data_IF_659379609754
#
_entry.id   IF_659379609754
#
_cell.length_a   1.000
_cell.length_b   1.000
_cell.length_c   1.000
_cell.angle_alpha   90.00
_cell.angle_beta   90.00
_cell.angle_gamma   90.00
#
_symmetry.space_group_name_H-M   'P 1'
#
loop_
_entity.id
_entity.type
_entity.pdbx_description
1 polymer ?
#
# COMPACT_ATOMS: atom_id res chain seq x y z
N UNK A 1 29.33 -11.91 -18.29
CA UNK A 1 27.69 -12.12 -18.30
C UNK A 1 26.74 -12.07 -17.50
N UNK A 2 25.63 -11.58 -18.28
CA UNK A 2 24.23 -11.53 -17.60
C UNK A 2 23.92 -12.14 -16.68
N UNK A 3 23.98 -12.03 -15.56
CA UNK A 3 22.87 -12.64 -14.48
C UNK A 3 21.53 -12.44 -14.84
N UNK A 4 21.03 -13.53 -14.94
CA UNK A 4 20.03 -13.62 -15.01
C UNK A 4 19.03 -13.53 -13.82
N UNK A 5 18.27 -12.41 -13.18
CA UNK A 5 17.96 -12.07 -12.37
C UNK A 5 16.89 -13.43 -11.42
N UNK A 6 17.42 -13.78 -10.90
CA UNK A 6 16.48 -14.92 -10.34
C UNK A 6 14.88 -14.82 -10.08
N UNK A 7 14.75 -13.59 -10.04
CA UNK A 7 13.49 -13.49 -9.73
C UNK A 7 12.19 -13.30 -11.64
N UNK A 8 12.76 -13.56 -12.28
CA UNK A 8 12.13 -13.40 -14.02
C UNK A 8 11.82 -15.10 -13.81
N UNK A 9 12.18 -15.82 -13.12
CA UNK A 9 11.60 -17.40 -13.04
C UNK A 9 11.15 -18.03 -12.30
N UNK A 10 10.32 -16.90 -11.32
CA UNK A 10 9.52 -17.18 -10.54
C UNK A 10 7.98 -16.39 -11.35
N UNK A 11 7.78 -15.51 -11.83
CA UNK A 11 6.81 -14.98 -12.84
C UNK A 11 7.58 -14.64 -14.05
N UNK A 12 6.26 -15.56 -15.03
CA UNK A 12 6.63 -15.76 -16.27
C UNK A 12 7.04 -14.18 -16.84
N UNK A 13 7.39 -13.99 -18.28
CA UNK A 13 7.18 -12.46 -18.62
C UNK A 13 6.23 -11.44 -19.04
N UNK A 14 5.27 -12.79 -19.61
CA UNK A 14 3.83 -11.88 -20.04
C UNK A 14 2.84 -11.56 -18.88
N UNK A 15 3.06 -12.26 -17.65
CA UNK A 15 2.15 -11.66 -16.43
C UNK A 15 2.96 -10.32 -15.67
N UNK A 16 4.22 -10.40 -15.86
CA UNK A 16 4.94 -8.82 -15.74
C UNK A 16 4.42 -7.58 -16.59
N UNK A 17 4.23 -7.92 -18.08
CA UNK A 17 3.74 -7.16 -19.13
C UNK A 17 2.54 -6.76 -18.66
N UNK A 18 1.98 -7.33 -18.77
CA UNK A 18 0.45 -7.29 -17.96
C UNK A 18 -0.28 -6.36 -17.18
N UNK A 19 0.79 -6.76 -15.80
CA UNK A 19 1.20 -5.72 -14.80
C UNK A 19 1.24 -4.20 -15.61
N UNK A 20 2.51 -4.43 -15.83
CA UNK A 20 3.35 -3.19 -16.24
C UNK A 20 1.79 -1.94 -17.19
N UNK A 21 1.24 -2.85 -17.94
CA UNK A 21 0.02 -2.36 -18.57
C UNK A 21 -0.46 -1.72 -18.09
N UNK A 22 -1.28 -1.96 -16.73
CA UNK A 22 -2.15 -1.35 -15.37
C UNK A 22 -1.70 -0.27 -14.67
N UNK A 23 -0.23 -0.44 -14.45
CA UNK A 23 0.53 0.30 -13.30
C UNK A 23 0.38 1.77 -14.52
N UNK A 24 0.24 2.56 -13.56
CA UNK A 24 0.32 4.44 -13.79
C UNK A 24 1.85 4.60 -13.75
N UNK A 25 1.75 5.64 -14.50
CA UNK A 25 3.28 6.60 -14.01
C UNK A 25 3.12 7.00 -12.96
N UNK A 26 1.98 7.64 -12.49
CA UNK A 26 1.49 8.27 -11.45
C UNK A 26 1.15 7.52 -10.35
N UNK A 27 1.39 6.47 -10.14
CA UNK A 27 0.76 5.10 -9.11
C UNK A 27 1.17 5.25 -7.73
N UNK A 28 0.79 4.75 -6.52
CA UNK A 28 1.30 5.38 -5.44
C UNK A 28 2.49 4.06 -5.24
N UNK A 29 2.26 3.14 -5.60
CA UNK A 29 3.53 2.09 -5.37
C UNK A 29 4.77 2.54 -6.44
N UNK A 30 4.14 2.61 -7.57
CA UNK A 30 5.65 2.68 -8.66
C UNK A 30 5.88 4.12 -8.15
N UNK A 31 5.83 5.44 -7.55
CA UNK A 31 6.49 6.95 -7.32
C UNK A 31 7.26 6.42 -6.03
N UNK A 32 6.83 5.38 -4.64
CA UNK A 32 7.18 5.11 -3.91
C UNK A 32 8.26 4.51 -3.84
N UNK A 33 8.24 3.29 -4.30
CA UNK A 33 9.06 2.02 -4.59
C UNK A 33 9.67 2.20 -6.04
N UNK A 34 9.55 2.81 -7.10
CA UNK A 34 10.07 2.33 -8.56
C UNK A 34 9.21 1.71 -8.77
N UNK A 35 9.28 1.30 -10.49
CA UNK A 35 8.81 0.52 -11.33
C UNK A 35 9.03 -1.29 -10.67
N UNK A 36 9.89 -1.67 -11.55
CA UNK A 36 9.90 -2.80 -10.91
C UNK A 36 9.59 -3.46 -9.29
N UNK A 37 9.83 -2.82 -8.51
CA UNK A 37 9.38 -2.92 -7.15
C UNK A 37 8.16 -3.18 -7.08
N UNK A 38 7.19 -2.08 -7.76
CA UNK A 38 5.88 -1.73 -7.80
C UNK A 38 5.19 -3.07 -8.69
N UNK A 39 5.49 -3.50 -9.43
CA UNK A 39 5.65 -4.45 -10.73
C UNK A 39 5.89 -5.90 -10.13
N UNK A 40 6.87 -6.11 -9.08
CA UNK A 40 6.64 -6.92 -8.61
C UNK A 40 5.71 -7.72 -7.17
N UNK A 41 5.42 -5.96 -6.60
CA UNK A 41 4.73 -6.53 -5.56
C UNK A 41 2.91 -6.71 -6.22
N UNK A 42 2.58 -6.33 -7.02
CA UNK A 42 1.21 -6.36 -7.40
C UNK A 42 1.24 -7.95 -8.26
N UNK A 43 2.13 -8.40 -8.85
CA UNK A 43 2.37 -9.78 -9.24
C UNK A 43 2.43 -10.57 -8.03
N UNK A 44 2.99 -10.61 -6.97
CA UNK A 44 2.49 -11.25 -5.63
C UNK A 44 1.51 -10.96 -5.43
N UNK A 45 0.76 -10.16 -5.07
CA UNK A 45 -0.77 -9.67 -4.84
C UNK A 45 -1.34 -10.64 -5.93
N UNK A 46 -1.75 -10.74 -6.97
CA UNK A 46 -1.80 -11.02 -8.14
C UNK A 46 -1.69 -12.75 -8.08
N UNK A 47 -0.88 -13.08 -7.97
CA UNK A 47 -0.27 -14.73 -7.35
C UNK A 47 -0.66 -15.61 -6.57
N UNK A 48 -1.04 -14.64 -5.38
CA UNK A 48 -1.33 -14.98 -3.66
C UNK A 48 -2.91 -14.96 -3.72
N UNK A 49 -3.61 -14.24 -4.98
CA UNK A 49 -4.92 -14.32 -5.10
C UNK A 49 -4.99 -15.80 -5.77
N UNK A 50 -4.21 -16.21 -7.15
CA UNK A 50 -4.24 -16.71 -7.98
C UNK A 50 -4.58 -18.17 -6.85
N UNK A 51 -3.05 -18.75 -6.44
CA UNK A 51 -2.91 -19.94 -5.60
C UNK A 51 -4.37 -20.73 -4.51
N UNK A 52 -5.09 -19.21 -4.26
CA UNK A 52 -6.03 -19.23 -3.24
C UNK A 52 -7.39 -19.70 -3.97
N UNK A 53 -7.28 -19.96 -5.22
CA UNK A 53 -8.96 -20.72 -6.18
C UNK A 53 -8.67 -22.29 -6.07
N UNK A 54 -9.63 -23.07 -5.89
CA UNK A 54 -9.31 -24.29 -5.84
C UNK A 54 -8.96 -24.87 -7.43
N UNK A 55 -8.19 -26.08 -7.10
CA UNK A 55 -7.08 -26.26 -8.12
C UNK A 55 -6.92 -26.77 -9.38
N UNK A 56 -8.88 -27.59 -9.35
CA UNK A 56 -9.10 -27.71 -10.54
C UNK A 56 -10.16 -26.99 -10.84
N UNK A 57 -10.18 -25.51 -10.77
CA UNK A 57 -10.52 -24.37 -11.61
C UNK A 57 -9.87 -23.39 -11.74
N UNK A 58 -8.57 -23.59 -11.15
CA UNK A 58 -7.23 -22.64 -11.86
C UNK A 58 -6.92 -21.94 -13.15
N UNK A 59 -7.36 -21.20 -13.67
CA UNK A 59 -6.67 -20.84 -15.41
C UNK A 59 -5.05 -20.15 -15.00
N UNK A 60 -4.67 -20.50 -16.16
CA UNK A 60 -3.23 -19.71 -16.58
C UNK A 60 -2.96 -18.71 -15.38
N UNK A 61 -1.99 -18.26 -14.52
CA UNK A 61 -1.87 -17.06 -13.95
C UNK A 61 -2.04 -16.10 -15.08
N UNK A 62 -1.38 -16.00 -16.27
CA UNK A 62 -1.60 -14.84 -16.73
C UNK A 62 -2.96 -14.31 -17.04
N UNK A 63 -3.60 -15.52 -17.67
CA UNK A 63 -5.10 -15.59 -17.74
C UNK A 63 -6.18 -14.37 -16.80
N UNK A 64 -5.95 -14.61 -15.75
CA UNK A 64 -6.33 -14.73 -14.25
C UNK A 64 -5.86 -13.23 -14.35
N UNK A 65 -4.14 -12.77 -14.30
CA UNK A 65 -4.25 -11.52 -14.08
C UNK A 65 -4.83 -10.61 -15.11
N UNK A 66 -4.99 -10.83 -16.20
CA UNK A 66 -5.48 -10.51 -17.45
C UNK A 66 -7.06 -10.03 -16.96
N UNK A 67 -7.98 -10.95 -16.84
CA UNK A 67 -9.28 -11.24 -16.77
C UNK A 67 -9.67 -10.52 -15.29
N UNK A 68 -8.47 -10.36 -14.09
CA UNK A 68 -9.29 -9.89 -12.53
C UNK A 68 -8.83 -8.14 -12.49
N UNK A 69 -7.28 -8.18 -12.99
CA UNK A 69 -7.32 -6.32 -12.82
C UNK A 69 -7.77 -5.95 -14.12
N UNK A 70 -8.03 -4.69 -13.73
CA UNK A 70 -8.82 -3.66 -14.25
C UNK A 70 -8.34 -2.38 -13.76
N UNK A 71 -8.67 -0.88 -14.11
CA UNK A 71 -8.29 -0.15 -14.21
C UNK A 71 -9.82 0.85 -14.00
N UNK A 72 -10.07 1.40 -12.83
CA UNK A 72 -11.02 2.25 -12.08
C UNK A 72 -12.18 3.08 -13.52
N UNK A 73 -11.52 4.02 -14.61
CA UNK A 73 -12.12 4.94 -15.09
C UNK A 73 -12.33 3.83 -16.56
N UNK A 74 -12.38 2.72 -16.74
CA UNK A 74 -12.68 1.63 -17.73
C UNK A 74 -13.97 1.19 -17.20
N UNK A 75 -14.78 1.80 -15.99
CA UNK A 75 -15.57 1.23 -15.63
C UNK A 75 -16.72 2.64 -15.60
N UNK A 76 -16.92 3.13 -16.65
CA UNK A 76 -17.73 4.22 -17.69
C UNK A 76 -19.40 4.65 -16.24
N UNK A 77 -19.71 3.85 -15.58
CA UNK A 77 -20.91 3.47 -15.30
C UNK A 77 -20.88 3.51 -13.65
N UNK A 78 -20.40 4.56 -12.59
CA UNK A 78 -20.08 4.68 -11.95
C UNK A 78 -20.56 5.64 -11.36
N UNK A 79 -21.89 6.01 -11.54
CA UNK A 79 -22.66 7.25 -10.72
C UNK A 79 -22.74 7.06 -9.13
N UNK A 80 -22.20 6.23 -8.32
CA UNK A 80 -22.42 5.96 -7.38
C UNK A 80 -21.22 5.64 -6.06
N UNK A 81 -20.18 5.67 -6.37
CA UNK A 81 -18.81 5.24 -5.70
C UNK A 81 -18.22 5.75 -4.90
N UNK A 82 -18.12 5.26 -3.97
CA UNK A 82 -16.98 5.73 -2.12
C UNK A 82 -15.39 5.81 -2.75
N UNK A 83 -14.95 5.69 -4.15
CA UNK A 83 -13.84 5.40 -4.26
C UNK A 83 -13.27 6.52 -5.62
N UNK A 84 -12.31 7.14 -5.84
CA UNK A 84 -11.69 7.90 -6.74
C UNK A 84 -11.26 7.33 -8.13
N UNK A 85 -11.82 8.00 -8.94
CA UNK A 85 -10.63 7.74 -10.22
C UNK A 85 -9.05 7.43 -9.98
N UNK A 86 -8.41 6.57 -10.93
CA UNK A 86 -7.45 6.70 -10.64
C UNK A 86 -6.35 5.35 -10.21
N UNK A 87 -7.62 4.17 -9.70
CA UNK A 87 -7.04 3.39 -9.08
C UNK A 87 -7.14 1.83 -9.74
N UNK A 88 -6.14 0.96 -9.46
CA UNK A 88 -6.03 -0.47 -9.86
C UNK A 88 -6.71 -1.39 -9.25
N UNK A 89 -7.44 -1.80 -9.51
CA UNK A 89 -8.44 -3.19 -9.06
C UNK A 89 -7.69 -4.18 -9.28
N UNK A 90 -8.25 -5.23 -7.88
CA UNK A 90 -8.13 -6.64 -8.37
C UNK A 90 -9.28 -7.08 -8.09
N UNK A 91 -10.20 -8.10 -8.87
CA UNK A 91 -11.17 -8.43 -8.89
C UNK A 91 -11.70 -9.49 -7.76
N UNK A 92 -12.31 -9.24 -6.79
CA UNK A 92 -12.35 -10.25 -5.69
C UNK A 92 -13.17 -11.07 -6.20
N UNK A 93 -12.61 -12.38 -5.59
CA UNK A 93 -13.87 -13.47 -6.60
C UNK A 93 -15.23 -13.67 -4.67
N UNK A 94 -16.65 -14.22 -5.22
CA UNK A 94 -17.14 -14.37 -4.12
C UNK A 94 -17.07 -15.52 -3.16
N UNK A 95 -17.07 -15.13 -1.63
CA UNK A 95 -16.90 -16.28 -0.77
C UNK A 95 -15.00 -16.26 -0.15
N UNK A 96 -14.37 -15.70 -0.68
CA UNK A 96 -13.05 -15.62 -0.73
C UNK A 96 -12.70 -14.31 -0.56
N UNK A 97 -11.97 -14.33 0.98
CA UNK A 97 -11.09 -13.29 1.82
C UNK A 97 -9.48 -13.69 1.54
N UNK A 98 -9.14 -13.17 0.25
CA UNK A 98 -7.93 -13.49 -0.72
C UNK A 98 -6.97 -12.79 0.21
N UNK A 99 -7.11 -11.59 1.12
CA UNK A 99 -6.26 -9.80 1.24
C UNK A 99 -7.03 -9.29 2.37
N UNK A 100 -5.94 -9.18 3.72
CA UNK A 100 -6.69 -8.27 4.72
C UNK A 100 -7.22 -7.33 3.87
N UNK A 101 -7.12 -6.06 2.99
CA UNK A 101 -7.10 -5.05 2.76
C UNK A 101 -8.90 -5.37 2.11
N UNK A 102 -9.79 -4.23 2.33
CA UNK A 102 -10.96 -4.51 2.61
C UNK A 102 -11.81 -4.37 1.12
N UNK A 103 -12.90 -4.94 0.87
CA UNK A 103 -13.55 -5.14 -0.42
C UNK A 103 -14.71 -3.92 -0.65
N UNK A 104 -14.14 -3.79 -1.94
CA UNK A 104 -15.33 -2.42 -2.65
C UNK A 104 -15.90 -2.77 -3.57
N UNK A 105 -17.63 -2.11 -3.07
CA UNK A 105 -18.62 -2.57 -4.49
C UNK A 105 -18.02 -1.30 -5.47
N UNK A 106 -18.00 -2.44 -6.96
CA UNK A 106 -17.64 -1.28 -7.99
C UNK A 106 -19.28 -2.10 -8.80
N UNK A 107 -20.31 -1.15 -8.65
CA UNK A 107 -21.81 -2.01 -9.66
C UNK A 107 -21.92 -2.83 -8.35
N UNK A 108 -21.99 -4.35 -9.38
CA UNK A 108 -22.75 -5.42 -9.02
C UNK A 108 -21.32 -6.40 -8.15
N UNK A 109 -20.08 -5.92 -8.86
CA UNK A 109 -18.63 -6.44 -8.15
C UNK A 109 -18.14 -5.93 -7.46
N UNK A 110 -17.27 -7.00 -6.88
CA UNK A 110 -16.26 -6.72 -5.56
C UNK A 110 -14.63 -6.48 -5.68
N UNK A 111 -14.11 -5.57 -5.47
CA UNK A 111 -12.49 -5.49 -5.75
C UNK A 111 -11.89 -4.92 -4.48
N UNK A 112 -10.60 -5.80 -4.76
CA UNK A 112 -9.76 -4.61 -3.87
C UNK A 112 -8.90 -3.82 -4.95
N UNK A 113 -8.81 -2.82 -3.36
CA UNK A 113 -8.09 -1.81 -3.90
C UNK A 113 -6.30 -2.10 -3.83
N UNK A 114 -5.63 -2.32 -5.33
CA UNK A 114 -4.36 -2.56 -5.00
C UNK A 114 -3.40 -1.20 -5.09
N UNK A 115 -3.69 -0.35 -6.04
CA UNK A 115 -2.65 1.07 -6.14
C UNK A 115 -3.67 2.12 -6.22
N UNK A 116 -3.65 3.38 -6.37
CA UNK A 116 -4.33 4.52 -6.79
C UNK A 116 -2.71 5.54 -7.15
N UNK A 117 -3.44 6.48 -8.19
CA UNK A 117 -2.92 7.72 -8.17
C UNK A 117 -2.48 8.33 -7.25
N UNK A 118 -1.35 8.66 -7.15
CA UNK A 118 -1.04 9.94 -5.95
C UNK A 118 -2.17 11.38 -6.37
N UNK A 119 -2.78 11.96 -5.08
CA UNK A 119 -3.78 13.20 -5.54
C UNK A 119 -2.89 14.31 -6.35
N UNK A 120 -3.80 15.12 -6.41
CA UNK A 120 -3.20 16.33 -7.41
C UNK A 120 -2.93 17.11 -6.44
N UNK A 121 -1.81 17.54 -6.65
CA UNK A 121 -1.19 19.12 -5.63
C UNK A 121 0.15 18.01 -4.55
N UNK A 122 -0.45 16.83 -4.71
CA UNK A 122 0.89 16.04 -3.90
C UNK A 122 1.66 15.12 -5.01
N UNK A 123 3.10 15.29 -3.96
CA UNK A 123 4.16 13.88 -4.36
C UNK A 123 4.99 12.93 -3.53
N UNK A 124 4.66 12.00 -4.00
CA UNK A 124 4.81 10.34 -3.64
C UNK A 124 6.27 10.91 -2.78
N UNK A 125 6.11 10.65 -1.68
CA UNK A 125 7.89 10.10 -0.84
C UNK A 125 8.18 9.29 -0.81
N UNK A 126 9.27 8.96 -1.38
CA UNK A 126 10.15 8.01 -1.85
C UNK A 126 10.60 7.08 -0.77
N UNK A 127 10.57 5.43 -0.78
CA UNK A 127 10.64 4.34 0.53
C UNK A 127 11.55 3.09 -0.21
N UNK A 128 12.71 3.64 0.42
CA UNK A 128 13.38 2.48 0.08
C UNK A 128 13.45 0.93 0.79
N UNK A 129 12.85 0.57 2.13
CA UNK A 129 12.68 -0.73 2.58
C UNK A 129 12.13 -1.43 1.88
N UNK A 130 11.51 -1.96 0.63
CA UNK A 130 11.31 -2.69 0.10
C UNK A 130 12.36 -3.99 -0.15
N UNK A 131 13.64 -3.52 -0.27
CA UNK A 131 14.76 -3.80 -0.91
C UNK A 131 15.61 -4.78 -0.11
N UNK A 132 14.86 -4.46 1.28
CA UNK A 132 16.14 -5.15 2.35
C UNK A 132 17.38 -6.16 2.48
N UNK A 133 16.57 -7.21 1.67
CA UNK A 133 16.72 -8.55 1.76
C UNK A 133 17.49 -9.30 0.34
N UNK A 134 17.05 -7.99 -0.64
CA UNK A 134 17.12 -8.60 -2.14
C UNK A 134 18.88 -8.28 -2.81
N UNK A 135 19.15 -7.56 -2.41
CA UNK A 135 20.87 -6.98 -2.83
C UNK A 135 21.72 -8.25 -1.97
N UNK A 136 21.51 -9.06 -0.59
CA UNK A 136 22.66 -9.81 -0.66
C UNK A 136 21.94 -11.33 -0.04
N UNK A 137 20.40 -11.94 0.29
CA UNK A 137 19.84 -12.84 0.00
C UNK A 137 18.89 -12.73 -0.83
N UNK A 138 18.35 -13.11 -2.14
CA UNK A 138 17.44 -12.96 -2.99
C UNK A 138 16.24 -13.80 -2.16
N UNK A 139 16.85 -15.64 -1.55
CA UNK A 139 16.21 -16.51 -1.09
C UNK A 139 15.40 -16.45 0.10
N UNK A 140 15.97 -15.47 0.75
CA UNK A 140 15.67 -14.94 1.97
C UNK A 140 14.95 -13.88 1.90
N UNK A 141 15.09 -13.34 0.92
CA UNK A 141 13.85 -11.96 0.70
C UNK A 141 12.11 -12.91 0.21
N UNK A 142 12.55 -13.61 -0.88
CA UNK A 142 11.20 -14.23 -1.21
C UNK A 142 10.90 -15.04 0.19
N UNK A 143 11.89 -15.92 0.97
CA UNK A 143 10.90 -16.75 1.90
C UNK A 143 10.22 -15.67 2.68
N UNK A 144 10.64 -14.66 3.49
CA UNK A 144 10.11 -13.47 4.30
C UNK A 144 8.98 -13.00 3.27
N UNK A 145 8.82 -12.54 2.23
CA UNK A 145 7.71 -12.17 1.23
C UNK A 145 6.70 -13.20 0.96
N UNK A 146 6.84 -14.58 1.03
CA UNK A 146 5.65 -15.58 0.67
C UNK A 146 5.00 -15.77 2.08
N UNK A 147 5.60 -15.28 3.40
CA UNK A 147 4.67 -15.32 4.78
C UNK A 147 3.79 -14.17 4.97
N UNK A 148 4.03 -12.87 4.32
CA UNK A 148 3.40 -11.37 4.43
C UNK A 148 2.52 -11.39 3.80
N UNK A 149 1.19 -10.69 4.25
CA UNK A 149 0.35 -10.16 3.19
C UNK A 149 0.92 -9.05 1.89
N UNK A 150 0.78 -10.08 0.69
CA UNK A 150 1.15 -8.79 -0.11
C UNK A 150 0.08 -7.65 -0.71
N UNK A 151 -1.14 -7.48 -0.37
CA UNK A 151 -1.78 -6.55 -0.36
C UNK A 151 -1.19 -5.22 0.15
N UNK A 152 -1.11 -3.99 -0.47
CA UNK A 152 -1.18 -3.03 0.42
C UNK A 152 -2.64 -2.60 1.05
N UNK A 153 -2.49 -1.80 2.41
CA UNK A 153 -3.33 -1.58 2.82
C UNK A 153 -3.75 0.44 2.67
N UNK A 154 -4.27 0.40 1.71
CA UNK A 154 -4.70 1.86 1.38
C UNK A 154 -5.79 2.67 2.50
N UNK A 155 -5.22 3.91 2.68
CA UNK A 155 -6.70 4.49 3.32
C UNK A 155 -7.11 5.63 2.68
N UNK A 156 -8.42 5.94 2.95
CA UNK A 156 -9.25 6.54 2.09
C UNK A 156 -10.06 7.25 3.05
N UNK A 157 -10.03 8.87 3.32
CA UNK A 157 -10.52 9.54 3.99
C UNK A 157 -12.57 9.43 3.55
N UNK A 158 -13.29 9.37 4.31
CA UNK A 158 -14.68 9.75 4.01
C UNK A 158 -15.01 11.21 4.13
N UNK A 159 -15.39 11.78 2.75
CA UNK A 159 -15.75 13.09 2.32
C UNK A 159 -17.45 13.21 2.38
N UNK A 160 -17.81 14.47 3.33
CA UNK A 160 -19.24 14.42 3.62
C UNK A 160 -20.03 14.82 2.12
N UNK A 161 -19.05 15.42 1.63
CA UNK A 161 -20.00 15.99 0.08
C UNK A 161 -20.13 15.76 -1.05
N UNK A 162 -19.37 14.81 -1.54
CA UNK A 162 -18.62 14.23 -2.80
C UNK A 162 -18.52 12.45 -3.27
N UNK A 163 -18.00 11.74 -2.15
CA UNK A 163 -17.49 10.53 -2.19
C UNK A 163 -15.92 10.41 -1.10
N UNK A 164 -15.02 9.66 -1.74
CA UNK A 164 -13.95 9.77 -0.71
C UNK A 164 -12.15 10.49 -1.21
N UNK A 165 -11.34 10.65 -0.75
CA UNK A 165 -10.00 11.14 -0.90
C UNK A 165 -9.39 9.64 -0.90
N UNK A 166 -8.13 9.63 -1.11
CA UNK A 166 -7.31 8.99 -1.34
C UNK A 166 -6.19 9.23 -0.64
N UNK A 167 -5.82 8.67 0.81
CA UNK A 167 -4.73 9.12 1.18
C UNK A 167 -5.20 10.02 2.79
N UNK A 168 -4.90 10.06 3.90
CA UNK A 168 -5.26 10.62 5.13
C UNK A 168 -3.99 11.45 5.64
N UNK A 169 -4.85 13.13 6.12
CA UNK A 169 -3.69 13.84 6.57
C UNK A 169 -2.98 13.63 7.90
N UNK A 170 -1.67 13.47 7.90
CA UNK A 170 -0.74 12.43 8.80
C UNK A 170 -1.31 13.31 10.52
N UNK A 171 -1.39 14.90 10.38
CA UNK A 171 -1.67 15.44 11.62
C UNK A 171 -2.97 15.00 12.11
N UNK A 172 -4.09 15.30 11.33
CA UNK A 172 -5.63 15.08 11.86
C UNK A 172 -5.49 13.88 12.27
N UNK A 173 -5.50 12.68 11.68
CA UNK A 173 -5.40 10.87 11.67
C UNK A 173 -4.41 10.95 12.96
N UNK A 174 -3.80 11.49 13.17
CA UNK A 174 -2.74 11.27 14.53
C UNK A 174 -3.57 11.60 15.78
N UNK A 175 -4.72 12.78 15.71
CA UNK A 175 -5.39 13.22 16.54
C UNK A 175 -6.65 12.33 16.37
N UNK A 176 -7.12 11.63 15.57
CA UNK A 176 -8.11 10.92 15.26
C UNK A 176 -9.43 11.78 14.61
N UNK A 177 -9.34 12.56 14.09
CA UNK A 177 -9.84 14.00 13.48
C UNK A 177 -10.30 13.11 12.03
N UNK A 178 -10.25 12.52 11.75
CA UNK A 178 -10.13 11.99 10.28
C UNK A 178 -11.68 10.37 10.33
N UNK A 179 -12.45 10.23 9.59
CA UNK A 179 -13.05 9.08 9.43
C UNK A 179 -12.42 8.46 8.24
N UNK A 180 -12.18 7.07 7.91
CA UNK A 180 -11.37 5.98 7.19
C UNK A 180 -13.43 5.47 6.35
N UNK A 181 -13.22 5.42 5.17
CA UNK A 181 -13.39 4.05 4.71
C UNK A 181 -13.43 2.86 4.94
N UNK A 182 -14.19 2.10 5.52
CA UNK A 182 -14.39 0.57 5.93
C UNK A 182 -13.04 0.69 6.75
N UNK A 183 -13.16 2.03 7.94
CA UNK A 183 -12.38 2.08 9.57
C UNK A 183 -12.45 1.01 10.69
N UNK A 184 -13.66 0.03 10.49
CA UNK A 184 -13.47 -0.98 11.17
C UNK A 184 -13.59 -2.16 10.58
N UNK A 185 -13.04 -2.55 9.50
CA UNK A 185 -12.56 -3.46 8.79
C UNK A 185 -11.47 -4.13 9.92
N UNK A 186 -11.44 -5.59 9.94
CA UNK A 186 -10.76 -6.44 10.38
C UNK A 186 -9.78 -6.74 9.60
N UNK A 187 -8.18 -6.60 10.20
CA UNK A 187 -7.11 -7.25 9.65
C UNK A 187 -6.75 -8.27 10.02
N UNK A 188 -6.84 -9.62 9.43
CA UNK A 188 -6.42 -10.66 9.96
C UNK A 188 -5.21 -10.82 10.25
N UNK A 189 -4.34 -9.96 9.59
CA UNK A 189 -2.53 -10.62 9.68
C UNK A 189 -1.92 -9.69 11.12
N UNK A 190 -2.90 -8.85 11.06
CA UNK A 190 -2.82 -8.24 12.58
C UNK A 190 -3.52 -8.65 13.92
N UNK A 191 -4.23 -10.21 13.96
CA UNK A 191 -5.58 -10.24 15.28
C UNK A 191 -4.51 -10.43 16.28
N UNK A 192 -3.35 -11.49 15.86
CA UNK A 192 -2.65 -11.55 17.01
C UNK A 192 -1.14 -10.63 17.61
N UNK A 193 -1.48 -9.75 16.73
CA UNK A 193 -0.13 -8.93 16.77
C UNK A 193 -0.55 -7.94 18.03
N UNK A 194 0.59 -7.69 18.22
CA UNK A 194 0.23 -6.34 19.60
C UNK A 194 1.07 -5.43 19.34
N UNK A 195 1.72 -5.80 18.90
CA UNK A 195 2.85 -4.37 17.74
C UNK A 195 3.05 -4.52 16.45
N UNK A 196 3.32 -3.85 16.21
CA UNK A 196 4.18 -3.70 14.75
C UNK A 196 4.98 -2.24 14.59
N UNK A 197 6.31 -3.23 13.87
CA UNK A 197 7.09 -2.29 13.27
C UNK A 197 6.94 -1.49 11.99
N UNK A 198 7.08 0.30 12.12
CA UNK A 198 6.70 1.04 11.31
C UNK A 198 8.34 1.13 10.76
N UNK A 199 8.68 0.65 9.54
CA UNK A 199 10.16 1.42 8.96
C UNK A 199 9.81 2.39 8.03
N UNK A 200 10.61 3.42 8.19
CA UNK A 200 10.63 4.98 7.68
C UNK A 200 12.21 5.30 6.98
N UNK A 201 12.55 5.25 5.84
CA UNK A 201 13.56 5.55 5.33
C UNK A 201 13.77 6.47 4.51
N UNK A 202 13.98 7.65 4.94
CA UNK A 202 13.83 8.87 3.86
C UNK A 202 15.46 9.59 3.87
N UNK A 203 16.05 8.42 2.89
CA UNK A 203 17.55 9.05 2.39
C UNK A 203 17.51 10.87 2.52
N UNK A 204 18.37 11.24 3.48
CA UNK A 204 18.42 12.52 3.32
C UNK A 204 18.72 13.17 5.08
N UNK A 205 17.36 12.68 5.51
CA UNK A 205 17.26 12.78 7.04
C UNK A 205 18.08 12.62 7.76
N UNK A 206 19.55 12.86 8.04
CA UNK A 206 20.38 12.56 8.94
C UNK A 206 20.04 12.49 10.36
N UNK A 207 20.41 11.33 11.40
CA UNK A 207 20.36 11.39 12.65
C UNK A 207 19.17 10.65 13.41
N UNK A 208 18.38 9.88 12.27
CA UNK A 208 16.78 9.47 12.72
C UNK A 208 16.63 7.83 12.97
N UNK A 209 15.99 7.32 13.97
CA UNK A 209 15.98 6.23 13.47
C UNK A 209 15.12 5.87 12.53
N UNK A 210 15.49 5.64 11.90
CA UNK A 210 14.43 5.17 10.43
C UNK A 210 13.22 3.77 10.64
N UNK A 211 12.94 3.44 12.10
CA UNK A 211 12.43 2.70 12.53
C UNK A 211 11.63 3.05 14.00
N UNK A 212 10.26 2.78 14.16
CA UNK A 212 9.33 3.18 15.13
C UNK A 212 8.54 1.89 15.50
N UNK A 213 8.51 1.62 16.50
CA UNK A 213 7.57 0.88 16.51
C UNK A 213 5.74 1.36 16.96
N UNK A 214 4.95 1.20 16.46
CA UNK A 214 3.63 0.83 17.09
C UNK A 214 3.44 -0.24 17.89
N UNK A 215 2.16 0.11 18.83
CA UNK A 215 1.99 -1.17 19.82
C UNK A 215 -0.09 -0.34 19.99
N UNK A 216 -0.12 -1.65 20.04
CA UNK A 216 -1.97 -1.68 20.03
C UNK A 216 -1.89 -1.48 21.94
N UNK A 217 -3.00 -0.72 21.82
CA UNK A 217 -3.50 -1.33 23.69
C UNK A 217 -4.05 -2.38 23.77
N UNK A 218 -3.85 -2.55 25.33
CA UNK A 218 -4.68 -3.55 25.82
C UNK A 218 -6.42 -3.79 25.63
N UNK A 219 -6.77 -4.80 25.03
CA UNK A 219 -8.23 -4.42 24.92
C UNK A 219 -8.29 -4.02 23.38
N UNK A 220 -7.85 -3.13 22.74
CA UNK A 220 -7.61 -2.45 21.74
C UNK A 220 -6.40 -2.34 20.91
N UNK A 221 -6.30 -3.85 20.45
CA UNK A 221 -4.73 -4.16 19.22
C UNK A 221 -4.74 -3.69 17.89
N UNK A 222 -4.12 -3.55 17.15
CA UNK A 222 -3.83 -3.30 15.64
C UNK A 222 -4.80 -4.12 14.36
N UNK A 223 -6.04 -4.39 15.24
CA UNK A 223 -7.18 -5.04 14.57
C UNK A 223 -7.93 -4.44 13.36
N UNK A 224 -7.53 -3.31 13.14
CA UNK A 224 -8.35 -2.54 12.39
C UNK A 224 -8.17 -1.57 11.73
N UNK A 225 -8.47 -1.03 10.33
CA UNK A 225 -8.10 0.28 9.56
C UNK A 225 -7.92 1.58 10.64
N UNK A 226 -8.64 2.28 10.85
CA UNK A 226 -8.89 3.30 11.82
C UNK A 226 -7.71 3.10 12.85
N UNK A 227 -7.49 2.54 13.53
CA UNK A 227 -6.38 1.92 14.49
C UNK A 227 -4.97 1.72 13.58
N UNK A 228 -4.89 1.51 13.03
CA UNK A 228 -3.59 1.39 12.07
C UNK A 228 -2.85 2.46 10.97
N UNK A 229 -4.01 3.56 11.22
CA UNK A 229 -3.82 4.65 10.24
C UNK A 229 -3.34 5.44 11.36
N UNK A 230 -4.20 5.58 12.81
CA UNK A 230 -3.80 6.71 13.33
C UNK A 230 -2.78 6.22 14.11
N UNK A 231 -2.49 4.84 14.27
CA UNK A 231 -0.88 5.01 14.94
C UNK A 231 0.17 4.85 14.22
N UNK A 232 -0.22 4.53 12.63
CA UNK A 232 0.97 4.78 11.75
C UNK A 232 1.26 6.10 11.52
N UNK A 233 0.29 7.25 11.75
CA UNK A 233 0.18 8.62 11.15
C UNK A 233 0.87 9.05 12.58
N UNK A 234 0.72 8.99 13.76
CA UNK A 234 1.44 9.23 14.79
C UNK A 234 2.26 8.48 15.29
N UNK A 235 3.54 7.46 14.03
CA UNK A 235 4.52 7.30 14.03
C UNK A 235 5.22 8.00 13.09
N UNK A 236 4.83 8.94 12.39
CA UNK A 236 5.54 9.02 11.29
C UNK A 236 5.34 10.37 11.89
N UNK A 237 4.45 11.04 12.57
CA UNK A 237 4.76 12.50 13.39
C UNK A 237 5.66 12.93 14.27
N UNK A 238 5.84 11.53 15.13
CA UNK A 238 6.72 11.67 16.16
C UNK A 238 8.33 11.31 15.62
N UNK A 239 8.51 10.82 14.17
CA UNK A 239 9.43 10.91 13.47
C UNK A 239 10.21 11.80 12.80
N UNK A 240 9.18 12.64 12.37
CA UNK A 240 9.08 14.39 11.74
C UNK A 240 9.55 15.37 13.10
N UNK A 241 8.96 15.48 14.00
CA UNK A 241 9.08 16.07 14.71
C UNK A 241 10.31 15.90 15.81
N UNK A 242 11.22 14.58 15.87
CA UNK A 242 12.56 14.31 16.46
C UNK A 242 13.41 14.96 15.34
N UNK A 243 13.46 15.86 14.53
CA UNK A 243 14.48 16.04 13.53
C UNK A 243 13.93 17.72 13.10
N UNK A 244 13.16 18.46 13.93
CA UNK A 244 12.48 20.25 14.19
C UNK A 244 11.23 20.19 13.58
N UNK A 245 10.72 21.15 13.44
CA UNK A 245 9.57 21.62 13.33
C UNK A 245 8.86 21.19 11.43
N UNK A 246 10.45 21.65 10.96
CA UNK A 246 10.23 21.00 8.94
C UNK A 246 11.24 20.09 9.15
N UNK A 247 10.84 19.36 7.76
CA UNK A 247 11.74 18.52 7.41
C UNK A 247 12.28 18.78 5.57
N UNK A 248 13.62 18.38 5.84
CA UNK A 248 13.94 18.86 4.39
C UNK A 248 14.31 17.03 3.28
N UNK A 249 13.66 17.27 2.36
CA UNK A 249 14.08 15.74 1.51
C UNK A 249 15.03 16.46 0.02
N UNK A 250 15.42 15.79 -0.18
CA UNK A 250 16.02 15.98 -2.00
C UNK A 250 14.78 15.79 -3.22
N UNK A 251 14.52 17.02 -3.78
CA UNK A 251 13.61 16.89 -4.41
C UNK A 251 12.25 17.05 -4.06
N UNK A 252 11.94 17.15 -3.16
CA UNK A 252 10.35 17.28 -2.37
C UNK A 252 10.66 19.12 -1.29
N UNK A 253 11.61 19.20 -1.22
CA UNK A 253 12.22 20.51 -0.50
C UNK A 253 11.85 20.82 1.05
N UNK A 254 11.61 21.12 1.64
CA UNK A 254 10.87 21.90 2.79
C UNK A 254 9.67 21.84 3.18
N UNK A 255 9.27 20.95 4.05
CA UNK A 255 7.75 20.63 4.68
C UNK A 255 7.32 20.36 5.89
N UNK A 256 6.35 20.31 6.32
CA UNK A 256 6.07 20.09 7.90
C UNK A 256 4.71 18.57 7.49
N UNK A 257 5.13 18.18 8.88
CA UNK A 257 3.78 17.12 9.18
C UNK A 257 2.29 17.53 8.85
N UNK A 258 2.09 18.72 8.86
CA UNK A 258 0.80 18.84 8.16
C UNK A 258 0.34 19.37 6.27
N UNK A 259 1.47 18.92 5.82
CA UNK A 259 2.17 18.92 4.73
C UNK A 259 2.05 17.44 4.00
N UNK A 260 1.88 16.55 5.33
CA UNK A 260 1.83 15.11 4.50
C UNK A 260 0.78 14.19 5.01
N UNK A 261 0.36 13.28 3.71
CA UNK A 261 -0.81 12.39 3.35
C UNK A 261 -0.32 11.33 3.88
N UNK A 262 -0.51 10.28 4.34
CA UNK A 262 -0.33 8.86 4.80
C UNK A 262 -1.34 8.49 4.05
N UNK A 263 -0.76 7.71 2.99
CA UNK A 263 -1.84 7.13 1.94
C UNK A 263 -2.12 5.69 2.25
N UNK A 264 -1.22 5.25 3.02
CA UNK A 264 -1.73 3.26 3.22
C UNK A 264 -0.40 2.79 4.19
N UNK A 265 -0.07 1.63 4.08
CA UNK A 265 0.99 0.70 4.31
C UNK A 265 1.40 -0.65 3.60
N UNK A 266 2.57 -0.49 3.20
CA UNK A 266 2.75 -2.13 3.00
C UNK A 266 3.84 -2.63 3.72
N UNK A 267 2.91 -4.11 3.93
CA UNK A 267 4.20 -5.09 4.87
C UNK A 267 5.25 -5.56 4.28
N UNK A 268 6.38 -5.41 5.01
CA UNK A 268 7.56 -5.81 4.52
C UNK A 268 8.29 -6.61 5.16
N UNK A 269 7.85 -7.16 6.76
CA UNK A 269 8.29 -8.43 7.24
C UNK A 269 7.25 -8.59 8.43
N UNK A 270 7.49 -9.82 8.99
CA UNK A 270 6.39 -10.69 10.12
C UNK A 270 6.58 -9.49 11.17
N UNK A 271 5.36 -8.79 11.22
CA UNK A 271 5.13 -7.57 12.54
C UNK A 271 6.19 -6.13 11.98
N UNK A 272 6.79 -5.93 10.61
CA UNK A 272 6.87 -5.05 10.11
C UNK A 272 6.24 -4.36 8.71
N UNK A 273 6.06 -3.09 8.80
CA UNK A 273 5.35 -2.30 7.46
C UNK A 273 6.11 -0.75 7.34
N UNK A 274 5.69 -0.75 6.32
CA UNK A 274 6.36 1.03 5.79
C UNK A 274 5.06 1.74 5.29
N UNK A 275 5.40 3.02 5.82
CA UNK A 275 3.85 3.62 4.87
C UNK A 275 4.26 4.22 3.74
N UNK A 276 3.14 4.22 2.96
CA UNK A 276 3.15 5.11 1.55
C UNK A 276 2.89 6.24 2.01
N UNK A 277 3.44 7.28 1.48
CA UNK A 277 3.60 8.87 1.86
C UNK A 277 3.54 9.69 0.49
N UNK A 278 2.62 10.62 0.66
CA UNK A 278 2.84 12.02 -0.20
C UNK A 278 3.03 13.01 0.54
N UNK A 279 3.28 14.29 0.00
CA UNK A 279 3.84 15.71 0.42
C UNK A 279 3.03 16.67 -0.57
N UNK A 280 2.78 17.64 0.43
CA UNK A 280 2.22 18.84 -0.64
C UNK A 280 3.20 19.24 -1.07
N UNK A 281 2.59 19.33 -2.33
CA UNK A 281 4.02 20.41 -3.08
C UNK A 281 3.24 22.25 -2.70
N UNK A 282 4.27 23.07 -2.52
CA UNK A 282 4.01 24.61 -2.76
C UNK A 282 4.72 25.19 -3.91
N UNK A 283 3.27 25.35 -4.55
CA UNK A 283 3.76 26.72 -5.80
C UNK A 283 4.65 27.66 -5.77
#
# INVERSE_FOLDING_TARGET
>A
MAGASPNRDVFGAHLLDTIRGVLLDHSALFLSSGSDAAVKQLARVVHHAWIRLPVDSRPLLHDFAATSLTYAPAIMDMQHHELPSGCVLLRGAPGNQYLDAPLYDCGHLKYHVIDCCIPAGYRAIPSNLSTSYELWSPQRAWAVQSRINPCPILFFQRSSWSGCRFGVPVEEVANGGVDLLHGDHRLYALKDKTSLKIKMDWSGVRGQSGEKQIRGAKGSPLRNLNRLAKLTAGAVRKFMAGGGTTTTLEGLGEFTVRDVLLLGVIFVGDGAATPLLAVRMRD
#
